data_IF_214779850870
#
_entry.id   IF_214779850870
#
_cell.length_a   1.000
_cell.length_b   1.000
_cell.length_c   1.000
_cell.angle_alpha   90.00
_cell.angle_beta   90.00
_cell.angle_gamma   90.00
#
_symmetry.space_group_name_H-M   'P 1'
#
loop_
_entity.id
_entity.type
_entity.pdbx_description
1 polymer ?
#
# COMPACT_ATOMS: atom_id res chain seq x y z
N UNK A 1 -33.32 -16.57 10.29
CA UNK A 1 -32.07 -15.40 10.72
C UNK A 1 -30.92 -15.51 9.60
N UNK A 2 -30.90 -14.43 8.78
CA UNK A 2 -29.60 -14.22 8.32
C UNK A 2 -28.56 -14.69 8.42
N UNK A 3 -27.80 -15.85 7.73
CA UNK A 3 -26.37 -16.18 8.41
C UNK A 3 -25.39 -15.17 8.46
N UNK A 4 -24.76 -14.29 9.56
CA UNK A 4 -24.08 -13.89 9.63
C UNK A 4 -22.91 -13.79 9.28
N UNK A 5 -22.34 -13.80 8.12
CA UNK A 5 -20.87 -14.13 7.39
C UNK A 5 -19.76 -14.16 8.54
N UNK A 6 -19.55 -14.72 9.32
CA UNK A 6 -18.54 -14.90 10.14
C UNK A 6 -17.21 -15.76 9.99
N UNK A 7 -16.18 -15.67 9.85
CA UNK A 7 -15.64 -17.20 9.47
C UNK A 7 -14.68 -17.31 10.41
N UNK A 8 -14.31 -18.56 10.92
CA UNK A 8 -13.84 -18.94 11.62
C UNK A 8 -12.36 -19.44 11.47
N UNK A 9 -11.05 -18.57 12.14
CA UNK A 9 -9.77 -19.11 11.50
C UNK A 9 -9.05 -20.36 11.80
N UNK A 10 -9.29 -19.85 13.41
CA UNK A 10 -8.50 -21.27 14.07
C UNK A 10 -9.79 -21.50 15.26
N UNK A 11 -9.43 -22.51 16.03
CA UNK A 11 -10.35 -22.79 17.51
C UNK A 11 -10.05 -21.16 18.34
N UNK A 12 -11.39 -21.06 18.57
CA UNK A 12 -12.08 -19.64 19.50
C UNK A 12 -10.61 -18.31 18.61
N UNK A 13 -10.85 -17.83 17.58
CA UNK A 13 -10.35 -16.92 16.51
C UNK A 13 -11.41 -16.75 15.04
N UNK A 14 -11.74 -15.44 15.10
CA UNK A 14 -13.04 -15.51 14.36
C UNK A 14 -12.83 -14.29 13.51
N UNK A 15 -12.81 -14.24 11.83
CA UNK A 15 -13.38 -12.91 10.92
C UNK A 15 -14.43 -12.04 11.63
N UNK A 16 -14.50 -11.14 12.18
CA UNK A 16 -15.59 -10.00 12.39
C UNK A 16 -15.93 -9.07 11.50
N UNK A 17 -14.93 -8.74 10.83
CA UNK A 17 -14.51 -7.37 9.81
C UNK A 17 -16.00 -7.21 8.51
N UNK A 18 -16.03 -6.24 7.81
CA UNK A 18 -16.88 -6.20 6.95
C UNK A 18 -16.11 -5.92 5.61
N UNK A 19 -16.62 -6.31 4.79
CA UNK A 19 -16.75 -6.23 3.02
C UNK A 19 -17.06 -4.83 2.60
N UNK A 20 -16.50 -3.72 2.17
CA UNK A 20 -16.98 -2.37 1.47
C UNK A 20 -17.14 -2.78 0.29
N UNK A 21 -17.69 -3.35 -0.71
CA UNK A 21 -18.25 -3.62 -2.03
C UNK A 21 -18.00 -2.34 -2.87
N UNK A 22 -18.62 -1.17 -2.48
CA UNK A 22 -18.88 0.04 -2.75
C UNK A 22 -18.02 1.02 -2.71
N UNK A 23 -17.18 1.20 -1.86
CA UNK A 23 -15.89 1.45 -2.18
C UNK A 23 -15.11 1.87 -2.96
N UNK A 24 -15.01 3.32 -3.66
CA UNK A 24 -14.60 3.50 -5.05
C UNK A 24 -13.05 4.17 -4.90
N UNK A 25 -12.91 4.89 -3.94
CA UNK A 25 -11.65 6.17 -3.57
C UNK A 25 -11.38 5.55 -2.35
N UNK A 26 -10.04 6.08 -1.83
CA UNK A 26 -9.54 5.70 -0.44
C UNK A 26 -8.40 6.90 -0.47
N UNK A 27 -8.92 7.77 0.66
CA UNK A 27 -7.77 8.69 0.93
C UNK A 27 -8.08 10.17 -0.33
N UNK A 28 -9.33 9.90 -0.80
CA UNK A 28 -9.78 11.08 -1.90
C UNK A 28 -8.77 11.01 -2.49
N UNK A 29 -7.89 10.31 -3.22
CA UNK A 29 -6.66 9.89 -4.33
C UNK A 29 -6.64 8.46 -4.75
N UNK A 30 -6.59 7.58 -4.01
CA UNK A 30 -6.50 6.15 -4.84
C UNK A 30 -8.02 5.38 -5.31
N UNK A 31 -7.54 4.98 -6.40
CA UNK A 31 -8.99 3.95 -6.70
C UNK A 31 -9.00 3.02 -6.18
N UNK A 32 -10.07 2.27 -5.96
CA UNK A 32 -10.53 0.91 -5.17
C UNK A 32 -11.45 0.51 -6.29
N UNK A 33 -11.17 0.06 -7.43
CA UNK A 33 -12.15 -0.85 -8.63
C UNK A 33 -12.59 -2.03 -8.28
N UNK A 34 -11.89 -3.09 -7.20
CA UNK A 34 -12.34 -4.12 -6.81
C UNK A 34 -13.16 -3.74 -5.04
N UNK A 35 -13.22 -2.54 -4.12
CA UNK A 35 -13.38 -2.28 -3.54
C UNK A 35 -12.66 -2.35 -2.31
N UNK A 36 -13.20 -2.66 -0.91
CA UNK A 36 -12.25 -3.31 0.02
C UNK A 36 -12.50 -3.82 1.34
N UNK A 37 -12.23 -4.14 2.30
CA UNK A 37 -12.86 -5.11 3.42
C UNK A 37 -12.00 -4.30 4.59
N UNK A 38 -12.85 -3.73 5.64
CA UNK A 38 -12.19 -3.45 7.16
C UNK A 38 -12.02 -4.65 8.11
N UNK A 39 -10.85 -5.14 7.84
CA UNK A 39 -10.78 -6.81 8.98
C UNK A 39 -10.51 -6.41 10.43
N UNK A 40 -11.89 -6.70 11.01
CA UNK A 40 -11.54 -6.68 12.57
C UNK A 40 -11.92 -8.63 12.80
N UNK A 41 -11.04 -8.64 13.86
CA UNK A 41 -10.78 -10.03 14.57
C UNK A 41 -11.17 -10.05 16.01
N UNK A 42 -12.11 -11.06 16.31
CA UNK A 42 -12.45 -11.68 17.86
C UNK A 42 -12.07 -12.91 18.12
N UNK A 43 -10.93 -12.99 19.25
CA UNK A 43 -10.31 -13.78 19.51
C UNK A 43 -10.92 -14.04 21.11
N UNK A 44 -11.23 -15.82 21.00
CA UNK A 44 -11.48 -16.23 22.76
C UNK A 44 -10.82 -16.94 23.05
N UNK A 45 -10.16 -16.70 24.11
CA UNK A 45 -9.39 -17.54 25.09
C UNK A 45 -10.56 -17.93 25.97
N UNK A 46 -9.83 -19.27 27.22
CA UNK A 46 -10.64 -19.72 28.38
C UNK A 46 -11.09 -18.70 29.57
N UNK A 47 -9.98 -17.47 29.66
CA UNK A 47 -10.33 -16.35 30.76
C UNK A 47 -10.33 -14.81 30.07
N UNK A 48 -10.16 -15.06 28.52
CA UNK A 48 -10.04 -13.23 27.95
C UNK A 48 -10.59 -13.32 26.81
N UNK A 49 -11.38 -12.09 26.79
CA UNK A 49 -11.65 -12.20 24.70
C UNK A 49 -11.38 -11.15 23.94
N UNK A 50 -10.69 -10.65 23.11
CA UNK A 50 -9.82 -9.74 22.40
C UNK A 50 -10.76 -9.28 21.34
N UNK A 51 -11.04 -7.93 20.72
CA UNK A 51 -11.10 -7.84 19.68
C UNK A 51 -10.10 -7.01 19.04
N UNK A 52 -9.48 -7.50 17.68
CA UNK A 52 -8.14 -6.73 17.44
C UNK A 52 -8.63 -5.96 16.27
N UNK A 53 -8.36 -4.98 16.19
CA UNK A 53 -8.58 -3.64 15.33
C UNK A 53 -10.29 -3.77 15.08
N UNK A 54 -10.89 -2.78 14.50
CA UNK A 54 -12.53 -2.68 14.54
C UNK A 54 -12.17 -2.06 12.99
N UNK A 55 -13.14 -1.20 12.42
CA UNK A 55 -14.18 -1.38 10.99
C UNK A 55 -14.37 0.35 10.88
N UNK A 56 -14.54 0.75 9.54
CA UNK A 56 -14.73 2.09 9.10
C UNK A 56 -15.89 2.78 9.87
N UNK A 57 -15.97 4.05 10.15
CA UNK A 57 -17.55 4.51 10.24
C UNK A 57 -18.49 3.62 9.50
N UNK A 58 -19.44 3.82 10.25
CA UNK A 58 -20.96 3.46 9.50
C UNK A 58 -20.96 1.99 9.65
N UNK A 59 -19.96 0.76 9.77
CA UNK A 59 -20.25 -0.40 9.90
C UNK A 59 -20.31 -1.21 11.37
N UNK A 60 -20.49 0.40 12.09
CA UNK A 60 -20.25 -0.59 14.07
C UNK A 60 -20.86 -1.59 14.00
N UNK A 61 -22.32 -1.47 13.71
CA UNK A 61 -23.78 -2.57 14.07
C UNK A 61 -23.01 -3.31 13.73
N UNK A 62 -22.59 -3.70 12.22
CA UNK A 62 -22.27 -5.16 11.58
C UNK A 62 -21.42 -5.65 12.01
N UNK A 63 -20.21 -4.94 12.41
CA UNK A 63 -19.26 -5.11 13.45
C UNK A 63 -19.99 -6.03 14.78
N UNK A 64 -20.72 -5.34 15.77
CA UNK A 64 -21.39 -5.57 16.74
C UNK A 64 -21.81 -6.82 16.94
N UNK A 65 -22.62 -7.17 15.49
CA UNK A 65 -24.26 -8.11 14.74
C UNK A 65 -23.15 -9.34 14.91
N UNK A 66 -21.56 -9.67 14.53
CA UNK A 66 -21.35 -10.17 14.27
C UNK A 66 -20.77 -10.77 15.71
N UNK A 67 -19.96 -10.11 16.21
CA UNK A 67 -19.52 -10.31 17.71
C UNK A 67 -20.48 -10.91 18.45
N UNK A 68 -22.11 -10.74 18.24
CA UNK A 68 -22.89 -11.28 19.27
C UNK A 68 -23.63 -12.47 19.14
N UNK A 69 -23.11 -12.59 17.27
CA UNK A 69 -23.00 -14.08 17.16
C UNK A 69 -22.56 -14.84 18.14
N UNK A 70 -21.33 -14.83 18.40
CA UNK A 70 -19.85 -15.71 18.94
C UNK A 70 -20.21 -15.53 20.39
N UNK A 71 -19.98 -14.12 21.13
CA UNK A 71 -19.61 -13.93 22.52
C UNK A 71 -20.49 -12.43 22.82
N UNK A 72 -20.96 -12.89 24.20
CA UNK A 72 -21.89 -11.08 24.42
C UNK A 72 -20.44 -10.43 24.37
N UNK A 73 -21.03 -9.31 23.32
CA UNK A 73 -19.49 -7.97 23.59
C UNK A 73 -19.34 -7.32 24.53
N UNK A 74 -20.54 -7.17 25.99
CA UNK A 74 -19.73 -6.37 27.30
C UNK A 74 -19.10 -7.52 27.98
N UNK A 75 -18.30 -9.08 27.57
CA UNK A 75 -17.68 -9.38 27.76
C UNK A 75 -16.50 -9.29 27.19
N UNK A 76 -15.95 -8.47 26.23
CA UNK A 76 -14.60 -7.91 25.87
C UNK A 76 -13.84 -7.50 26.85
N UNK A 77 -12.75 -7.89 26.89
CA UNK A 77 -11.44 -7.54 28.28
C UNK A 77 -10.97 -6.56 27.22
N UNK A 78 -10.66 -6.74 25.80
CA UNK A 78 -9.75 -6.07 25.33
C UNK A 78 -9.78 -5.65 24.23
N UNK A 79 -10.09 -4.16 23.61
CA UNK A 79 -10.00 -4.16 22.05
C UNK A 79 -8.65 -3.46 21.72
N UNK A 80 -7.79 -4.16 21.12
CA UNK A 80 -6.68 -3.78 20.41
C UNK A 80 -6.44 -2.91 19.01
N UNK A 81 -5.79 -1.71 19.53
CA UNK A 81 -5.63 -1.02 18.26
C UNK A 81 -4.42 -0.77 17.88
N UNK A 82 -4.25 -1.93 16.35
CA UNK A 82 -3.34 -1.94 16.11
C UNK A 82 -2.44 -0.69 14.87
N UNK A 83 -3.47 -0.21 14.65
CA UNK A 83 -3.36 1.30 13.78
C UNK A 83 -4.32 2.29 13.95
N UNK A 84 -4.09 2.95 14.13
CA UNK A 84 -4.74 4.67 14.50
C UNK A 84 -6.18 5.52 13.10
N UNK A 85 -5.52 4.73 12.35
CA UNK A 85 -6.51 5.33 11.39
C UNK A 85 -7.86 5.18 11.43
N UNK A 86 -8.77 5.94 11.13
CA UNK A 86 -10.43 5.76 11.28
C UNK A 86 -10.70 4.30 10.65
N UNK A 87 -10.50 4.27 9.35
CA UNK A 87 -10.62 2.56 8.40
C UNK A 87 -10.51 1.57 9.73
N UNK A 88 -9.63 1.64 10.60
CA UNK A 88 -9.47 0.33 11.26
C UNK A 88 -9.52 0.58 12.76
N UNK A 89 -9.79 1.79 13.13
CA UNK A 89 -10.26 2.59 14.53
C UNK A 89 -11.46 3.16 14.65
N UNK A 90 -12.27 3.44 13.79
CA UNK A 90 -13.24 4.64 13.95
C UNK A 90 -14.26 4.14 14.66
N UNK A 91 -14.94 2.77 14.79
CA UNK A 91 -15.70 2.11 15.52
C UNK A 91 -15.35 2.04 16.82
N UNK A 92 -13.81 1.98 17.16
CA UNK A 92 -13.82 2.53 19.07
C UNK A 92 -14.69 2.92 19.66
N UNK A 93 -14.83 4.02 19.26
CA UNK A 93 -15.54 4.88 20.30
C UNK A 93 -17.47 4.05 20.58
N UNK A 94 -17.72 3.67 19.73
CA UNK A 94 -19.02 2.88 19.73
C UNK A 94 -18.62 1.34 20.07
N UNK A 95 -17.74 1.05 20.23
CA UNK A 95 -17.39 -0.57 20.74
C UNK A 95 -17.03 -0.42 22.34
N UNK A 96 -16.10 0.58 22.45
CA UNK A 96 -15.90 0.75 23.80
C UNK A 96 -16.97 1.13 24.73
N UNK A 97 -18.08 1.98 24.19
CA UNK A 97 -19.19 2.50 24.77
C UNK A 97 -19.78 1.14 25.26
N UNK A 98 -20.24 0.17 24.15
CA UNK A 98 -21.33 -1.10 24.25
C UNK A 98 -20.15 -2.23 25.33
N UNK A 99 -19.12 -2.57 25.20
CA UNK A 99 -17.76 -2.97 25.70
C UNK A 99 -17.08 -2.37 26.94
N UNK A 100 -18.31 -2.02 28.05
CA UNK A 100 -18.14 -1.52 28.72
C UNK A 100 -16.83 -1.38 29.93
N UNK A 101 -16.87 -2.88 29.62
CA UNK A 101 -15.70 -3.31 30.86
C UNK A 101 -13.89 -3.06 29.86
N UNK A 102 -14.39 -3.09 29.14
CA UNK A 102 -12.78 -3.36 27.82
C UNK A 102 -11.97 -2.37 27.93
N UNK A 103 -10.51 -2.87 28.04
CA UNK A 103 -9.73 -1.33 27.75
C UNK A 103 -9.32 -1.81 26.32
N UNK A 104 -8.72 -0.89 25.70
CA UNK A 104 -8.43 -0.26 24.67
C UNK A 104 -6.67 -0.67 24.96
N UNK A 105 -6.30 -1.61 24.08
CA UNK A 105 -4.35 -2.05 24.17
C UNK A 105 -3.92 -1.07 22.90
N UNK A 106 -3.18 -0.52 23.31
CA UNK A 106 -2.57 0.83 22.19
C UNK A 106 -0.84 0.56 22.33
N UNK A 107 -0.08 0.85 21.58
CA UNK A 107 1.38 1.42 22.12
C UNK A 107 1.23 2.87 22.75
N UNK A 108 2.55 3.59 23.47
CA UNK A 108 2.35 5.11 24.17
C UNK A 108 1.96 5.50 22.97
N UNK A 109 2.32 5.77 22.02
CA UNK A 109 1.88 6.74 20.54
C UNK A 109 0.99 6.41 20.10
N UNK A 110 0.32 5.09 19.91
CA UNK A 110 -1.56 5.17 19.95
C UNK A 110 -1.99 5.16 20.96
N UNK A 111 -1.76 5.27 21.60
CA UNK A 111 -3.06 5.73 23.44
C UNK A 111 -2.93 7.28 22.80
N UNK A 112 -2.10 7.77 22.86
CA UNK A 112 -1.94 9.46 22.58
C UNK A 112 -2.79 10.12 21.54
N UNK A 113 -3.31 8.80 20.59
CA UNK A 113 -3.90 8.82 19.56
C UNK A 113 -5.43 8.43 19.45
N UNK A 114 -5.51 7.78 19.90
CA UNK A 114 -6.69 7.10 20.70
C UNK A 114 -7.59 8.63 21.19
N UNK A 115 -6.77 9.05 22.24
CA UNK A 115 -7.21 10.16 23.28
C UNK A 115 -7.70 11.08 22.65
N UNK A 116 -7.17 11.40 21.27
CA UNK A 116 -7.26 12.59 20.40
C UNK A 116 -8.46 12.38 19.74
N UNK A 117 -8.46 11.49 19.19
CA UNK A 117 -9.22 10.96 17.77
C UNK A 117 -10.27 10.46 17.97
N UNK A 118 -10.29 9.65 19.49
CA UNK A 118 -11.51 8.36 19.53
C UNK A 118 -12.15 8.88 21.05
N UNK A 119 -11.34 9.94 21.96
CA UNK A 119 -11.63 10.68 22.91
C UNK A 119 -12.16 9.12 24.26
N UNK A 120 -11.06 8.15 23.86
CA UNK A 120 -10.84 7.11 24.70
C UNK A 120 -10.29 7.84 25.68
N UNK A 121 -10.76 7.57 27.41
CA UNK A 121 -10.42 7.87 28.52
C UNK A 121 -9.22 7.41 28.92
N UNK A 122 -7.71 7.63 29.85
CA UNK A 122 -6.64 7.21 30.10
C UNK A 122 -6.93 6.31 30.51
N UNK A 123 -7.96 5.93 31.88
CA UNK A 123 -7.74 5.22 32.48
C UNK A 123 -8.50 3.82 31.72
N UNK A 124 -9.25 3.80 30.47
CA UNK A 124 -9.20 3.21 29.80
C UNK A 124 -8.21 2.54 28.54
N UNK A 125 -7.53 3.08 28.91
CA UNK A 125 -6.30 2.78 27.87
C UNK A 125 -5.44 1.41 28.87
N UNK A 126 -4.68 0.44 28.43
CA UNK A 126 -3.88 -0.09 28.24
C UNK A 126 -2.31 -0.07 27.62
N UNK A 127 -1.92 1.01 28.09
CA UNK A 127 -0.10 1.19 26.93
C UNK A 127 0.02 -0.60 26.84
N UNK A 128 1.09 -0.72 25.71
CA UNK A 128 1.80 -1.84 25.90
C UNK A 128 3.70 -1.30 25.36
N UNK A 129 4.18 -2.30 25.65
CA UNK A 129 5.59 -2.32 24.87
C UNK A 129 6.08 -3.23 23.55
N UNK A 130 7.14 -2.68 23.29
CA UNK A 130 7.55 -4.05 22.33
C UNK A 130 7.85 -5.46 22.70
N UNK A 131 7.33 -6.45 22.20
CA UNK A 131 7.31 -8.26 22.54
C UNK A 131 6.30 -8.34 24.01
N UNK A 132 6.08 -6.60 24.61
CA UNK A 132 4.89 -7.44 25.64
C UNK A 132 4.00 -8.18 25.31
N UNK A 133 3.19 -9.02 26.11
CA UNK A 133 2.23 -9.93 26.10
C UNK A 133 1.16 -9.68 27.09
N UNK A 134 -0.43 -10.42 26.48
CA UNK A 134 -1.07 -10.62 27.62
C UNK A 134 -1.53 -11.65 27.40
N UNK A 135 -2.07 -12.30 28.43
CA UNK A 135 -2.85 -13.85 28.36
C UNK A 135 -4.24 -13.69 28.67
N UNK A 136 -5.06 -14.17 27.56
CA UNK A 136 -6.63 -14.75 27.80
C UNK A 136 -6.71 -16.16 27.93
N UNK A 137 -5.57 -16.81 28.97
CA UNK A 137 -6.02 -17.73 29.61
C UNK A 137 -5.04 -19.04 28.86
N UNK A 138 -5.56 -19.76 28.00
CA UNK A 138 -4.57 -20.68 26.79
C UNK A 138 -4.54 -19.92 25.63
N UNK A 139 -4.89 -18.88 25.16
CA UNK A 139 -4.54 -17.61 24.25
C UNK A 139 -3.35 -16.65 24.72
N UNK A 140 -2.55 -16.31 24.00
CA UNK A 140 -1.62 -15.31 24.43
C UNK A 140 -1.22 -14.37 23.34
N UNK A 141 -1.53 -13.09 23.58
CA UNK A 141 -1.30 -12.19 22.05
C UNK A 141 -0.31 -10.95 22.79
N UNK A 142 1.35 -11.79 21.59
CA UNK A 142 2.82 -10.59 21.92
C UNK A 142 1.98 -9.75 20.65
N UNK A 143 2.47 -8.34 21.69
CA UNK A 143 2.31 -7.10 20.62
C UNK A 143 3.76 -6.84 20.32
N UNK A 144 4.06 -6.08 18.89
CA UNK A 144 5.52 -6.39 17.95
C UNK A 144 4.95 -4.83 17.41
N UNK A 145 5.82 -3.38 18.16
CA UNK A 145 6.21 -2.37 17.37
C UNK A 145 6.25 -2.40 16.17
N UNK A 146 6.10 -1.88 15.08
CA UNK A 146 5.56 -1.80 13.71
C UNK A 146 5.85 -0.02 13.09
N UNK A 147 6.53 0.81 13.69
CA UNK A 147 6.45 2.57 13.55
C UNK A 147 6.79 2.36 12.75
N UNK A 148 5.72 3.40 11.51
CA UNK A 148 6.33 3.71 10.36
C UNK A 148 5.11 2.87 9.59
N UNK A 149 4.92 1.56 9.69
CA UNK A 149 4.00 1.24 8.84
C UNK A 149 2.22 1.12 8.85
N UNK A 150 1.62 1.99 8.29
CA UNK A 150 2.26 3.00 7.56
C UNK A 150 2.39 4.49 8.67
N UNK A 151 2.07 4.16 9.76
CA UNK A 151 1.77 5.45 10.57
C UNK A 151 3.34 5.23 12.09
N UNK A 152 3.05 6.39 13.19
CA UNK A 152 4.23 5.89 13.94
C UNK A 152 4.05 5.37 14.93
N UNK A 153 2.74 4.79 14.96
CA UNK A 153 2.41 4.39 16.44
C UNK A 153 1.98 2.47 16.03
N UNK A 154 2.31 2.20 14.63
CA UNK A 154 1.88 1.10 14.64
C UNK A 154 2.35 -0.21 14.87
N UNK A 155 1.71 -1.06 15.54
CA UNK A 155 2.36 -2.24 16.26
C UNK A 155 1.01 -3.81 15.32
N UNK A 156 2.08 -4.87 15.43
CA UNK A 156 1.13 -5.83 15.16
C UNK A 156 0.91 -6.67 16.62
N UNK A 157 -0.14 -7.38 16.13
CA UNK A 157 -0.81 -8.92 17.16
C UNK A 157 -0.09 -9.79 16.81
N UNK A 158 0.90 -10.73 17.56
CA UNK A 158 0.55 -12.12 17.02
C UNK A 158 -0.08 -12.99 18.31
N UNK A 159 -0.53 -14.00 17.57
CA UNK A 159 -1.45 -14.68 18.54
C UNK A 159 -0.39 -16.36 18.80
N UNK A 160 0.16 -16.42 19.85
CA UNK A 160 1.75 -17.30 19.66
C UNK A 160 1.24 -18.97 19.79
N UNK A 161 -0.13 -19.10 20.10
CA UNK A 161 -0.19 -20.89 20.32
C UNK A 161 -0.84 -21.18 18.75
N UNK A 162 -1.67 -20.31 17.94
CA UNK A 162 -1.94 -20.40 16.84
C UNK A 162 -1.04 -19.85 15.46
N UNK A 163 0.01 -19.20 15.59
CA UNK A 163 0.77 -18.89 15.05
C UNK A 163 0.17 -17.73 13.98
N UNK A 164 -0.69 -17.52 14.38
CA UNK A 164 -1.64 -15.87 13.61
C UNK A 164 -0.46 -14.67 13.55
N UNK A 165 -0.32 -13.97 12.80
CA UNK A 165 -0.60 -12.42 12.65
C UNK A 165 -1.28 -11.46 12.63
N UNK A 166 -1.35 -10.48 13.34
CA UNK A 166 -2.51 -9.38 12.80
C UNK A 166 -1.59 -8.08 12.14
N UNK A 167 -1.02 -7.79 11.59
CA UNK A 167 -0.09 -6.76 10.98
C UNK A 167 -0.86 -5.81 10.68
N UNK A 168 -2.44 -5.24 10.74
CA UNK A 168 -2.94 -4.02 10.32
C UNK A 168 -2.88 -4.17 8.76
N UNK A 169 -2.41 -2.96 8.25
CA UNK A 169 -2.29 -2.69 6.92
C UNK A 169 -1.18 -3.68 6.22
N UNK A 170 -0.37 -3.94 7.00
CA UNK A 170 1.04 -4.61 6.59
C UNK A 170 0.66 -6.10 5.51
N UNK A 171 0.78 -6.52 5.07
CA UNK A 171 0.48 -7.47 3.69
C UNK A 171 -0.46 -7.55 3.62
N UNK A 172 -1.47 -6.19 3.57
CA UNK A 172 -3.04 -6.28 2.92
C UNK A 172 -3.19 -6.06 1.70
N UNK A 173 -4.49 -5.83 1.00
CA UNK A 173 -4.52 -5.48 -0.28
C UNK A 173 -6.28 -4.92 -0.35
N UNK A 174 -5.98 -3.61 -1.16
CA UNK A 174 -7.82 -3.29 -1.18
C UNK A 174 -8.83 -4.16 -2.29
N UNK A 175 -9.20 -5.24 -1.63
CA UNK A 175 -10.16 -6.25 -2.30
C UNK A 175 -11.23 -6.41 -1.22
N UNK A 176 -12.48 -6.95 -1.82
CA UNK A 176 -13.79 -6.86 -0.99
C UNK A 176 -14.03 -8.53 -1.06
N UNK A 177 -13.75 -9.10 -2.43
CA UNK A 177 -13.50 -10.49 -2.44
C UNK A 177 -12.58 -11.16 -2.10
N UNK A 178 -12.95 -12.60 -1.59
CA UNK A 178 -12.13 -13.80 -1.25
C UNK A 178 -12.33 -13.91 0.05
N UNK A 179 -12.05 -14.59 1.11
CA UNK A 179 -11.83 -14.53 2.44
C UNK A 179 -10.32 -15.17 3.00
N UNK A 180 -10.14 -15.73 1.85
CA UNK A 180 -8.25 -16.51 1.68
C UNK A 180 -7.96 -16.53 0.78
N UNK A 181 -6.81 -15.84 0.67
CA UNK A 181 -5.75 -15.24 -0.21
C UNK A 181 -5.78 -16.38 -1.63
N UNK A 182 -5.33 -17.50 -1.27
CA UNK A 182 -6.25 -18.47 -2.58
C UNK A 182 -6.94 -19.06 -3.49
N UNK A 183 -8.02 -18.14 -2.69
CA UNK A 183 -9.44 -17.91 -3.34
C UNK A 183 -9.28 -16.82 -4.19
N UNK A 184 -8.22 -16.27 -4.58
CA UNK A 184 -8.64 -14.77 -5.23
C UNK A 184 -7.43 -15.02 -5.99
N UNK A 185 -7.86 -14.57 -7.47
CA UNK A 185 -6.86 -14.82 -8.70
C UNK A 185 -5.86 -13.36 -8.77
N UNK A 186 -4.83 -13.18 -9.08
CA UNK A 186 -3.84 -12.50 -9.54
C UNK A 186 -4.05 -11.60 -7.87
N UNK A 187 -3.79 -12.09 -6.65
CA UNK A 187 -3.58 -11.46 -5.72
C UNK A 187 -2.15 -10.65 -5.44
N UNK A 188 -0.82 -11.26 -5.75
CA UNK A 188 0.37 -10.43 -5.93
C UNK A 188 -0.24 -9.39 -6.65
N UNK A 189 -0.88 -9.24 -8.03
CA UNK A 189 -0.88 -7.99 -8.55
C UNK A 189 -1.70 -6.77 -7.98
N UNK A 190 -2.58 -7.16 -6.48
CA UNK A 190 -3.34 -6.73 -5.75
C UNK A 190 -2.65 -6.13 -4.79
N UNK A 191 -1.82 -7.03 -4.29
CA UNK A 191 -0.71 -6.56 -3.20
C UNK A 191 -0.01 -5.89 -3.46
N UNK A 192 0.99 -5.59 -4.58
CA UNK A 192 1.85 -5.10 -5.16
C UNK A 192 1.33 -3.54 -5.22
N UNK A 193 -0.08 -3.37 -5.91
CA UNK A 193 -0.46 -2.28 -6.40
C UNK A 193 -0.87 -1.34 -5.05
N UNK A 194 -1.32 -2.29 -3.80
CA UNK A 194 -1.64 -1.86 -2.34
C UNK A 194 0.09 -1.65 -1.61
N UNK A 195 1.20 -2.05 -1.68
CA UNK A 195 2.36 -2.20 -1.19
C UNK A 195 2.66 -0.99 -2.18
N UNK A 196 2.84 -0.48 -3.44
CA UNK A 196 2.79 0.77 -4.38
C UNK A 196 2.12 1.83 -3.46
N UNK A 197 1.17 1.98 -2.97
CA UNK A 197 -0.10 3.02 -2.80
C UNK A 197 0.64 3.63 -1.43
N UNK A 198 0.84 2.53 -0.32
CA UNK A 198 0.91 2.92 1.27
C UNK A 198 2.18 2.29 1.90
N UNK A 199 2.79 1.41 1.65
CA UNK A 199 3.98 0.81 1.97
C UNK A 199 5.31 1.17 1.44
N UNK A 200 5.45 1.67 0.10
CA UNK A 200 6.55 1.56 -0.62
C UNK A 200 7.26 2.86 0.16
N UNK A 201 7.01 3.36 0.16
CA UNK A 201 7.95 5.06 0.94
C UNK A 201 8.38 5.03 2.38
N UNK A 202 8.01 3.65 2.84
CA UNK A 202 8.65 3.39 4.07
C UNK A 202 9.29 1.77 4.11
N UNK A 203 10.03 1.29 2.90
CA UNK A 203 10.24 0.36 2.89
C UNK A 203 11.64 0.35 3.69
N UNK A 204 12.50 1.16 4.20
CA UNK A 204 13.50 0.81 5.42
C UNK A 204 12.66 0.10 6.98
N UNK A 205 11.70 0.63 6.68
CA UNK A 205 10.59 -0.35 8.02
C UNK A 205 10.18 -1.03 7.86
N UNK A 206 9.47 -1.29 6.48
CA UNK A 206 8.85 -2.62 6.35
C UNK A 206 10.57 -3.58 6.46
N UNK A 207 11.47 -3.35 6.10
CA UNK A 207 12.36 -4.34 6.14
C UNK A 207 13.01 -4.71 7.84
N UNK A 208 13.34 -3.50 8.33
CA UNK A 208 13.15 -3.93 9.77
C UNK A 208 11.73 -4.85 10.36
N UNK A 209 10.23 -4.82 9.93
CA UNK A 209 9.52 -5.14 10.25
C UNK A 209 9.32 -6.78 10.30
N UNK A 210 10.01 -7.00 8.97
CA UNK A 210 10.23 -8.38 8.28
C UNK A 210 11.54 -9.05 9.63
N UNK A 211 12.26 -8.56 9.68
CA UNK A 211 13.42 -8.97 10.39
C UNK A 211 13.20 -9.10 11.69
N UNK A 212 12.02 -8.40 12.32
CA UNK A 212 11.33 -8.77 13.90
C UNK A 212 10.80 -10.13 13.55
N UNK A 213 9.49 -10.39 13.06
CA UNK A 213 8.49 -11.05 12.72
C UNK A 213 9.34 -12.50 11.86
N UNK A 214 10.45 -12.40 11.28
CA UNK A 214 11.54 -13.51 10.71
C UNK A 214 11.52 -14.94 11.69
N UNK A 215 11.52 -14.25 12.90
CA UNK A 215 11.77 -15.61 14.07
C UNK A 215 10.70 -15.83 14.96
N UNK A 216 8.98 -15.46 14.01
CA UNK A 216 8.09 -16.02 14.43
C UNK A 216 8.00 -17.40 13.53
N UNK A 217 7.05 -18.07 14.67
CA UNK A 217 6.49 -19.41 13.77
C UNK A 217 4.81 -18.60 12.92
N UNK A 218 4.86 -18.39 11.88
CA UNK A 218 3.95 -17.22 11.40
C UNK A 218 3.36 -18.62 10.47
N UNK A 219 2.03 -19.19 10.69
CA UNK A 219 1.27 -20.25 9.78
C UNK A 219 -0.16 -19.29 9.39
N UNK A 220 -0.52 -18.25 9.89
CA UNK A 220 -1.62 -17.31 8.77
C UNK A 220 -1.17 -16.09 9.14
N UNK A 221 -1.45 -14.97 8.32
CA UNK A 221 -0.89 -13.66 8.32
C UNK A 221 -2.84 -13.23 8.29
N UNK A 222 -3.29 -12.56 9.02
CA UNK A 222 -4.77 -11.87 9.38
C UNK A 222 -4.82 -10.32 8.92
N UNK A 223 -3.97 -9.57 7.73
CA UNK A 223 -4.34 -8.33 7.40
C UNK A 223 -6.02 -7.61 7.65
N UNK A 224 -5.87 -6.51 7.84
CA UNK A 224 -7.13 -5.27 8.35
C UNK A 224 -7.92 -5.34 6.72
N UNK A 225 -7.18 -4.91 5.62
CA UNK A 225 -7.33 -5.28 4.30
C UNK A 225 -7.21 -6.42 3.22
N UNK A 226 -8.41 -7.00 2.90
CA UNK A 226 -7.92 -7.65 1.37
C UNK A 226 -8.48 -9.42 2.54
N UNK A 227 -7.76 -10.06 1.45
CA UNK A 227 -7.97 -11.55 2.02
C UNK A 227 -6.70 -11.98 2.75
N UNK A 228 -7.03 -13.26 3.94
CA UNK A 228 -6.84 -14.04 5.06
C UNK A 228 -5.44 -14.76 4.17
N UNK A 229 -4.30 -14.71 4.26
CA UNK A 229 -3.08 -15.50 4.22
C UNK A 229 -2.71 -16.95 4.87
N UNK A 230 -3.75 -17.70 4.49
CA UNK A 230 -3.03 -19.10 5.17
C UNK A 230 -1.74 -19.80 4.71
N UNK A 231 -1.25 -19.40 4.01
CA UNK A 231 -0.05 -19.72 3.05
C UNK A 231 0.62 -18.48 2.67
N UNK A 232 1.44 -18.30 4.04
CA UNK A 232 1.74 -16.77 4.02
C UNK A 232 3.38 -16.61 3.41
N UNK A 233 4.16 -17.78 2.66
CA UNK A 233 5.52 -17.69 2.00
C UNK A 233 5.08 -16.97 0.79
N UNK A 234 4.39 -16.84 0.08
CA UNK A 234 4.15 -16.10 -1.02
C UNK A 234 4.11 -14.52 -0.78
N UNK A 235 3.37 -14.04 0.31
CA UNK A 235 3.07 -13.11 0.64
C UNK A 235 4.50 -12.35 1.22
N UNK A 236 4.91 -13.12 1.87
CA UNK A 236 6.56 -12.78 2.83
C UNK A 236 7.49 -12.71 2.34
N UNK A 237 7.59 -13.36 0.76
CA UNK A 237 8.74 -13.65 -0.46
C UNK A 237 8.23 -12.25 -0.49
N UNK A 238 7.23 -11.63 -1.31
CA UNK A 238 6.67 -10.81 -2.52
C UNK A 238 7.34 -9.42 -1.91
N UNK A 239 7.36 -9.44 -0.29
CA UNK A 239 6.96 -8.03 0.69
C UNK A 239 8.97 -8.11 1.06
N UNK A 240 9.50 -9.11 0.86
CA UNK A 240 10.47 -9.03 1.20
C UNK A 240 11.72 -8.17 -0.12
N UNK A 241 10.95 -8.88 -1.18
CA UNK A 241 11.66 -8.53 -2.43
C UNK A 241 11.32 -7.30 -2.56
N UNK A 242 9.90 -6.26 -2.57
CA UNK A 242 9.86 -5.04 -2.51
C UNK A 242 10.48 -4.03 -1.59
N UNK A 243 10.52 -4.68 -0.31
CA UNK A 243 10.79 -3.60 0.73
C UNK A 243 12.84 -3.73 0.61
N UNK A 244 13.23 -4.49 0.12
CA UNK A 244 14.72 -4.40 -0.20
C UNK A 244 14.95 -3.58 -2.06
N UNK A 245 13.53 -3.33 -2.32
CA UNK A 245 13.85 -2.47 -3.81
C UNK A 245 14.14 -3.15 -4.78
N UNK A 246 13.64 -4.38 -4.94
CA UNK A 246 14.08 -5.36 -6.33
C UNK A 246 13.53 -4.56 -7.27
N UNK A 247 14.52 -4.56 -8.53
CA UNK A 247 13.87 -3.69 -9.63
C UNK A 247 13.90 -4.81 -10.53
N UNK A 248 13.17 -4.75 -11.88
CA UNK A 248 13.19 -5.76 -13.14
C UNK A 248 13.75 -4.81 -14.39
N UNK A 249 14.57 -5.29 -15.44
CA UNK A 249 14.47 -4.46 -16.12
C UNK A 249 13.05 -3.86 -17.35
N UNK A 250 12.25 -3.06 -16.33
CA UNK A 250 11.48 -2.39 -16.72
C UNK A 250 11.25 -0.94 -16.88
N UNK A 251 10.95 -0.46 -17.38
CA UNK A 251 10.34 0.95 -17.68
C UNK A 251 9.42 1.33 -17.72
N UNK A 252 8.74 2.18 -16.67
CA UNK A 252 6.99 3.01 -16.43
C UNK A 252 7.24 3.78 -17.28
N UNK A 253 6.50 4.55 -18.91
CA UNK A 253 6.41 5.36 -19.07
C UNK A 253 4.98 6.07 -19.58
N UNK A 254 5.45 7.15 -18.47
CA UNK A 254 4.31 7.82 -18.41
C UNK A 254 4.33 9.42 -19.16
N UNK A 255 2.86 9.48 -19.47
CA UNK A 255 2.59 10.74 -20.29
C UNK A 255 1.79 11.02 -20.29
N UNK A 256 1.81 12.92 -20.72
CA UNK A 256 0.21 13.19 -21.53
C UNK A 256 0.70 13.96 -22.31
N UNK A 257 -0.15 14.07 -23.71
CA UNK A 257 0.21 14.63 -25.11
C UNK A 257 -0.99 15.42 -25.00
N UNK A 258 -0.85 16.66 -25.87
CA UNK A 258 -1.88 17.88 -26.15
C UNK A 258 -2.60 17.11 -27.93
N UNK A 259 -1.34 17.89 -28.61
CA UNK A 259 -1.63 17.36 -30.22
C UNK A 259 -0.49 16.26 -30.71
N UNK A 260 -1.38 15.39 -30.23
CA UNK A 260 0.20 13.82 -30.03
C UNK A 260 1.47 13.90 -30.67
N UNK A 261 2.23 15.58 -30.35
CA UNK A 261 3.62 14.97 -30.66
C UNK A 261 4.24 14.55 -29.83
N UNK A 262 3.85 15.05 -28.42
CA UNK A 262 4.84 13.88 -27.16
C UNK A 262 4.10 12.51 -27.30
N UNK A 263 2.86 12.12 -27.63
CA UNK A 263 2.32 11.21 -27.78
C UNK A 263 3.70 10.39 -28.89
N UNK A 264 3.70 10.53 -30.04
CA UNK A 264 5.01 10.23 -31.12
C UNK A 264 5.76 9.63 -30.43
N UNK A 265 7.10 10.80 -29.65
CA UNK A 265 7.86 10.75 -29.31
C UNK A 265 8.33 9.07 -28.20
N UNK A 266 7.11 9.52 -26.97
CA UNK A 266 6.56 8.20 -26.35
C UNK A 266 6.57 7.21 -26.76
N UNK A 267 5.99 6.81 -27.75
CA UNK A 267 5.48 5.34 -28.84
C UNK A 267 7.02 5.10 -29.22
N UNK A 268 7.41 5.96 -29.89
CA UNK A 268 8.84 5.37 -30.45
C UNK A 268 9.72 5.08 -29.57
N UNK A 269 10.06 5.44 -27.99
CA UNK A 269 11.14 5.01 -27.21
C UNK A 269 10.23 3.87 -26.30
N UNK A 270 8.92 3.91 -26.60
CA UNK A 270 8.42 2.23 -25.77
C UNK A 270 8.78 1.42 -27.22
N UNK A 271 8.88 1.20 -28.39
CA UNK A 271 9.09 0.70 -29.16
C UNK A 271 10.91 0.40 -29.26
N UNK A 272 11.53 1.49 -29.18
CA UNK A 272 13.02 1.12 -28.65
C UNK A 272 13.58 0.11 -27.70
N UNK A 273 12.82 0.81 -26.20
CA UNK A 273 12.76 0.34 -25.02
C UNK A 273 12.43 -1.78 -25.00
N UNK A 274 11.52 -1.91 -26.03
CA UNK A 274 10.81 -3.14 -26.35
C UNK A 274 11.46 -4.11 -27.19
N UNK A 275 12.40 -3.08 -28.39
CA UNK A 275 13.60 -3.49 -29.27
C UNK A 275 14.51 -4.12 -28.43
N UNK A 276 15.16 -3.11 -26.99
CA UNK A 276 16.07 -4.05 -26.44
C UNK A 276 15.97 -4.95 -25.25
N UNK A 277 14.70 -5.84 -25.48
CA UNK A 277 14.07 -6.43 -24.13
C UNK A 277 13.51 -5.90 -23.04
N UNK A 278 13.77 -4.30 -22.96
CA UNK A 278 13.03 -3.93 -21.45
C UNK A 278 11.69 -4.19 -21.95
N UNK A 279 11.21 -4.57 -20.59
CA UNK A 279 9.64 -4.48 -20.33
C UNK A 279 8.90 -3.14 -20.30
N UNK A 280 8.03 -3.22 -21.26
CA UNK A 280 7.32 -1.86 -20.58
C UNK A 280 6.13 -1.33 -20.10
N UNK A 281 5.75 -0.68 -19.49
CA UNK A 281 4.68 -0.14 -19.06
C UNK A 281 4.00 1.35 -19.60
N UNK A 282 3.15 1.43 -20.08
CA UNK A 282 2.88 2.81 -20.80
C UNK A 282 1.62 3.40 -20.02
N UNK A 283 1.61 4.36 -19.60
CA UNK A 283 0.37 5.17 -18.98
C UNK A 283 0.75 6.51 -19.41
N UNK A 284 -0.86 6.60 -20.17
CA UNK A 284 -1.36 7.85 -20.17
C UNK A 284 -1.85 8.59 -19.68
N UNK A 285 -1.85 9.63 -18.98
CA UNK A 285 -1.95 10.48 -17.30
C UNK A 285 -3.92 10.80 -17.23
N UNK A 286 -3.85 10.98 -18.75
CA UNK A 286 -5.62 11.34 -18.71
C UNK A 286 -6.44 10.36 -18.55
N UNK A 287 -5.81 8.60 -18.53
CA UNK A 287 -6.71 7.56 -18.84
C UNK A 287 -6.94 6.89 -18.28
N UNK A 288 -5.34 6.95 -17.25
CA UNK A 288 -4.84 5.87 -16.58
C UNK A 288 -5.37 5.78 -14.99
N UNK A 289 -5.30 5.20 -14.22
CA UNK A 289 -5.54 4.97 -13.03
C UNK A 289 -4.27 4.77 -11.80
N UNK A 290 -4.52 5.74 -11.16
CA UNK A 290 -3.03 6.17 -10.66
C UNK A 290 -2.13 5.00 -10.03
N UNK A 291 -3.05 3.71 -9.29
CA UNK A 291 -2.75 2.53 -9.13
C UNK A 291 -2.42 1.72 -9.55
N UNK A 292 -2.57 1.67 -11.06
CA UNK A 292 -2.01 0.69 -11.98
C UNK A 292 -0.41 1.33 -12.11
N UNK A 293 -0.30 2.88 -12.50
CA UNK A 293 1.05 3.58 -12.18
C UNK A 293 1.74 2.86 -11.34
N UNK A 294 1.22 3.16 -9.86
CA UNK A 294 1.92 2.70 -9.00
C UNK A 294 2.42 1.25 -8.25
N UNK A 295 1.33 0.40 -9.25
CA UNK A 295 1.61 -0.92 -8.69
C UNK A 295 3.16 -1.20 -10.18
N UNK A 296 3.23 -0.64 -11.31
CA UNK A 296 4.13 -0.65 -11.97
C UNK A 296 5.20 -0.12 -11.61
N UNK A 297 5.25 0.66 -10.71
CA UNK A 297 6.60 1.52 -10.27
C UNK A 297 7.70 1.00 -9.42
N UNK A 298 6.47 -0.39 -8.61
CA UNK A 298 7.01 -0.66 -6.83
C UNK A 298 8.33 -1.66 -8.13
N UNK A 299 8.70 -2.20 -9.31
CA UNK A 299 9.59 -2.86 -9.67
C UNK A 299 10.23 -2.30 -10.67
N UNK A 300 9.92 -1.40 -11.26
CA UNK A 300 10.33 -0.57 -12.34
C UNK A 300 11.84 0.09 -12.29
N UNK A 301 12.67 -0.65 -13.32
CA UNK A 301 14.25 0.19 -12.74
C UNK A 301 14.44 1.58 -13.73
N UNK A 302 13.41 1.98 -14.02
CA UNK A 302 13.55 2.98 -15.32
C UNK A 302 12.33 4.03 -15.11
N UNK A 303 11.97 5.14 -15.47
CA UNK A 303 10.73 5.56 -15.78
C UNK A 303 10.56 6.91 -16.66
N UNK A 304 10.00 7.06 -17.22
CA UNK A 304 10.29 7.66 -18.64
C UNK A 304 9.15 8.62 -19.04
N UNK A 305 9.07 10.20 -18.50
CA UNK A 305 8.56 11.01 -18.63
C UNK A 305 8.26 11.86 -19.19
N UNK A 306 6.74 11.94 -20.55
CA UNK A 306 6.70 12.51 -21.58
C UNK A 306 5.68 13.79 -21.19
N UNK A 307 5.74 14.96 -21.81
CA UNK A 307 4.77 15.99 -21.47
C UNK A 307 4.97 17.32 -22.23
N UNK A 308 3.77 18.07 -22.49
CA UNK A 308 4.32 18.96 -23.80
C UNK A 308 4.40 20.44 -22.64
N UNK A 309 5.15 21.47 -22.82
CA UNK A 309 5.10 22.47 -22.19
C UNK A 309 3.57 23.09 -22.10
N UNK A 310 3.51 23.96 -21.46
CA UNK A 310 2.30 24.45 -20.94
C UNK A 310 2.28 25.94 -20.24
N UNK A 311 2.32 26.97 -20.68
CA UNK A 311 2.24 28.08 -19.89
C UNK A 311 3.83 28.31 -19.14
N UNK A 312 5.05 27.82 -20.15
CA UNK A 312 6.51 28.17 -19.65
C UNK A 312 6.99 26.87 -18.21
N UNK A 313 5.48 26.07 -18.43
CA UNK A 313 6.40 24.73 -17.31
C UNK A 313 6.02 23.57 -17.99
N UNK A 314 5.61 22.46 -17.27
CA UNK A 314 5.17 21.08 -17.62
C UNK A 314 3.36 21.35 -17.69
N UNK A 315 3.27 20.71 -18.30
CA UNK A 315 2.13 19.81 -18.14
C UNK A 315 1.54 19.77 -16.92
N UNK A 316 0.35 20.03 -15.97
CA UNK A 316 0.06 20.19 -14.53
C UNK A 316 -0.28 18.34 -14.34
N UNK A 317 -0.71 17.42 -15.23
CA UNK A 317 -0.99 16.03 -14.80
C UNK A 317 0.80 15.48 -14.70
N UNK A 318 1.70 15.50 -15.70
CA UNK A 318 3.56 15.66 -15.66
C UNK A 318 3.73 15.97 -14.28
N UNK A 319 3.11 16.77 -13.78
CA UNK A 319 3.68 17.90 -12.55
C UNK A 319 3.07 16.92 -11.03
N UNK A 320 1.80 16.18 -11.08
CA UNK A 320 1.55 15.68 -10.49
C UNK A 320 1.90 13.74 -10.54
N UNK A 321 2.24 13.66 -11.89
CA UNK A 321 3.12 12.50 -11.50
C UNK A 321 4.70 12.30 -11.01
N UNK A 322 5.44 13.25 -11.49
CA UNK A 322 6.16 13.43 -10.86
C UNK A 322 6.62 13.50 -8.98
N UNK A 323 5.49 14.61 -8.52
CA UNK A 323 5.19 14.40 -7.29
C UNK A 323 4.79 13.14 -6.58
N UNK A 324 4.15 12.47 -7.15
CA UNK A 324 3.83 11.16 -6.79
C UNK A 324 4.86 10.56 -6.85
N UNK A 325 6.00 10.34 -7.73
CA UNK A 325 7.16 9.91 -7.64
C UNK A 325 8.01 10.27 -6.80
N UNK A 326 7.94 11.64 -6.27
CA UNK A 326 8.91 12.66 -4.98
C UNK A 326 8.30 11.56 -3.81
N UNK A 327 6.90 11.60 -3.83
CA UNK A 327 6.15 11.23 -2.33
C UNK A 327 6.16 9.73 -1.94
N UNK A 328 6.23 9.49 -3.31
CA UNK A 328 6.38 7.34 -3.09
C UNK A 328 7.80 6.67 -3.21
N UNK A 329 8.61 7.32 -3.70
CA UNK A 329 10.09 6.96 -3.69
C UNK A 329 10.31 5.41 -3.86
N UNK A 330 10.00 5.38 -5.25
CA UNK A 330 9.97 4.01 -5.71
C UNK A 330 11.47 3.66 -6.01
N UNK A 331 11.81 2.31 -6.38
CA UNK A 331 13.44 1.96 -6.19
C UNK A 331 13.71 2.22 -7.40
N UNK A 332 13.45 3.29 -8.30
CA UNK A 332 13.65 3.37 -9.90
C UNK A 332 14.98 4.21 -9.61
N UNK A 333 16.11 3.80 -10.58
CA UNK A 333 17.78 4.01 -10.77
C UNK A 333 18.06 5.18 -11.65
N UNK A 334 17.09 4.82 -12.71
CA UNK A 334 17.01 5.83 -14.11
C UNK A 334 15.89 6.56 -14.52
N UNK A 335 16.08 7.94 -15.60
CA UNK A 335 15.17 8.69 -15.91
C UNK A 335 15.83 9.07 -17.28
N UNK A 336 13.80 9.17 -17.76
CA UNK A 336 14.11 9.86 -19.66
C UNK A 336 13.54 10.86 -19.26
N UNK A 337 13.26 12.02 -19.83
CA UNK A 337 12.26 12.64 -20.05
C UNK A 337 12.04 13.62 -21.38
N UNK A 338 10.77 13.77 -21.96
CA UNK A 338 11.06 13.69 -23.31
C UNK A 338 9.31 14.86 -23.48
N UNK A 339 10.16 16.02 -24.01
CA UNK A 339 9.05 17.10 -24.13
C UNK A 339 9.12 18.24 -25.51
N UNK A 340 7.88 18.59 -26.10
CA UNK A 340 7.39 18.80 -27.12
C UNK A 340 6.38 20.61 -26.86
N UNK A 341 6.79 21.72 -27.14
CA UNK A 341 6.03 23.02 -27.38
C UNK A 341 5.72 23.75 -28.70
N UNK A 342 5.35 24.38 -28.42
CA UNK A 342 4.60 25.37 -29.62
C UNK A 342 5.48 26.54 -29.82
N UNK A 343 5.81 27.92 -28.63
CA UNK A 343 6.56 28.63 -28.81
C UNK A 343 7.51 29.19 -27.89
N UNK A 344 8.21 28.05 -26.77
CA UNK A 344 8.61 28.02 -25.67
C UNK A 344 8.78 26.83 -25.28
N UNK A 345 9.86 25.91 -24.89
CA UNK A 345 10.28 25.54 -23.85
C UNK A 345 10.11 25.73 -22.47
N UNK A 346 10.43 24.48 -21.56
CA UNK A 346 11.18 24.68 -20.06
C UNK A 346 10.17 23.29 -19.22
N UNK A 347 9.63 22.61 -19.89
CA UNK A 347 8.94 20.88 -19.14
C UNK A 347 10.31 20.43 -18.74
N UNK A 348 10.96 20.22 -19.88
CA UNK A 348 12.23 19.50 -19.28
C UNK A 348 12.79 19.81 -17.76
N UNK A 349 12.73 21.17 -18.29
CA UNK A 349 13.90 21.61 -17.06
C UNK A 349 12.91 21.44 -15.72
N UNK A 350 12.03 21.68 -15.56
CA UNK A 350 11.11 21.68 -14.59
C UNK A 350 10.96 19.94 -13.86
N UNK A 351 10.32 18.94 -15.06
CA UNK A 351 10.62 18.04 -14.39
C UNK A 351 11.67 17.74 -14.02
N UNK A 352 12.95 17.47 -14.52
CA UNK A 352 14.41 16.90 -14.35
C UNK A 352 14.27 17.67 -12.83
N UNK A 353 14.31 19.44 -12.46
CA UNK A 353 14.59 19.66 -10.86
C UNK A 353 13.50 18.90 -9.83
N UNK A 354 12.40 18.60 -10.31
CA UNK A 354 11.21 17.56 -9.51
C UNK A 354 12.38 16.12 -9.67
N UNK A 355 12.86 15.91 -10.17
CA UNK A 355 13.84 14.45 -10.16
C UNK A 355 14.94 13.98 -9.35
N UNK A 356 15.57 15.40 -9.29
CA UNK A 356 16.43 15.70 -8.37
C UNK A 356 16.46 14.97 -6.74
N UNK A 357 15.39 15.29 -6.29
CA UNK A 357 15.25 14.84 -5.08
C UNK A 357 15.11 13.32 -4.70
N UNK A 358 14.80 12.19 -5.61
CA UNK A 358 14.79 10.74 -6.32
C UNK A 358 15.96 10.34 -6.29
N UNK A 359 17.06 10.88 -6.53
CA UNK A 359 18.52 10.24 -6.19
C UNK A 359 18.41 9.53 -7.59
N UNK A 360 17.45 9.94 -8.85
CA UNK A 360 17.62 9.18 -9.73
C UNK A 360 18.56 9.62 -11.09
N UNK A 361 19.38 9.12 -11.63
CA UNK A 361 20.03 9.32 -12.55
C UNK A 361 19.13 9.61 -14.03
N UNK A 362 19.14 11.14 -14.30
CA UNK A 362 18.56 11.56 -15.58
C UNK A 362 19.72 10.96 -17.03
N UNK A 363 19.23 9.87 -17.63
CA UNK A 363 20.33 9.41 -18.94
C UNK A 363 20.45 10.35 -20.17
N UNK A 364 19.21 10.83 -20.10
CA UNK A 364 19.01 12.24 -21.38
C UNK A 364 17.51 12.66 -21.21
N UNK A 365 17.53 13.85 -21.77
CA UNK A 365 16.45 14.57 -21.85
C UNK A 365 16.21 14.94 -23.57
N UNK A 366 15.11 15.14 -24.45
CA UNK A 366 14.92 15.71 -25.55
C UNK A 366 13.43 16.86 -25.72
N UNK A 367 14.03 17.73 -25.99
CA UNK A 367 13.00 18.93 -25.81
C UNK A 367 12.50 19.50 -27.49
N UNK A 368 11.64 19.14 -27.93
CA UNK A 368 11.31 19.96 -29.66
C UNK A 368 10.30 20.81 -29.53
N UNK A 369 10.69 21.83 -31.00
CA UNK A 369 9.69 22.30 -31.05
C UNK A 369 8.89 22.28 -32.21
N UNK A 370 7.21 21.91 -31.77
CA UNK A 370 6.37 21.34 -32.64
C UNK A 370 6.18 19.79 -32.76
N UNK A 371 5.96 19.07 -34.24
CA UNK A 371 5.69 18.13 -34.15
C UNK A 371 7.13 17.38 -34.56
N UNK A 372 7.17 15.82 -34.06
CA UNK A 372 8.87 15.61 -34.08
C UNK A 372 9.28 15.20 -35.50
N UNK A 373 10.57 15.87 -36.17
CA UNK A 373 11.07 15.46 -37.22
C UNK A 373 11.60 13.92 -37.45
N UNK A 374 11.65 13.32 -38.33
CA UNK A 374 12.75 12.01 -38.59
C UNK A 374 13.70 11.78 -37.71
N UNK A 375 14.55 13.25 -37.53
CA UNK A 375 15.79 13.22 -36.60
C UNK A 375 15.75 13.54 -35.49
N UNK A 376 14.66 13.88 -34.83
CA UNK A 376 13.86 14.01 -33.41
C UNK A 376 13.70 12.44 -33.04
N UNK A 377 13.24 11.60 -33.91
CA UNK A 377 12.52 10.65 -33.25
C UNK A 377 14.11 9.52 -33.51
N UNK A 378 14.83 9.47 -34.48
CA UNK A 378 15.57 8.92 -34.34
C UNK A 378 17.20 9.10 -32.78
N UNK A 379 16.76 10.25 -32.68
CA UNK A 379 17.04 11.06 -31.25
C UNK A 379 16.81 10.08 -30.20
N UNK A 380 15.23 10.09 -30.15
CA UNK A 380 14.27 9.19 -29.07
C UNK A 380 14.54 7.68 -29.24
N UNK A 381 15.07 7.13 -30.16
CA UNK A 381 15.61 5.71 -30.35
C UNK A 381 17.47 5.81 -29.89
N UNK A 382 17.70 6.61 -29.94
CA UNK A 382 19.14 6.53 -29.45
C UNK A 382 19.44 6.50 -27.62
N UNK A 383 18.20 7.61 -27.01
CA UNK A 383 18.00 7.85 -25.48
C UNK A 383 17.09 6.36 -25.47
N UNK A 384 16.73 6.17 -26.01
CA UNK A 384 15.77 4.27 -25.55
C UNK A 384 17.09 4.00 -25.40
N UNK A 385 17.91 3.44 -26.44
CA UNK A 385 18.83 2.71 -26.47
C UNK A 385 20.08 2.94 -25.21
N UNK A 386 20.65 3.96 -25.17
CA UNK A 386 21.21 4.67 -23.54
C UNK A 386 20.69 3.78 -22.63
N UNK A 387 19.18 4.35 -22.18
CA UNK A 387 18.21 3.72 -20.97
C UNK A 387 18.40 2.30 -21.16
N UNK A 388 18.19 1.58 -21.75
CA UNK A 388 18.15 0.42 -21.95
C UNK A 388 19.35 -0.50 -21.70
N UNK A 389 21.17 -0.13 -22.21
CA UNK A 389 21.74 -0.27 -21.57
C UNK A 389 22.05 -0.17 -20.02
N UNK A 390 21.63 0.97 -19.89
CA UNK A 390 22.00 1.36 -17.95
C UNK A 390 21.39 0.52 -17.42
N UNK A 391 19.98 0.28 -17.96
CA UNK A 391 19.25 -0.61 -16.98
C UNK A 391 19.64 -2.39 -16.82
N UNK A 392 20.33 -2.35 -18.04
CA UNK A 392 21.02 -3.89 -17.99
C UNK A 392 22.45 -3.78 -17.08
N UNK A 393 23.09 -2.75 -17.38
CA UNK A 393 23.89 -2.50 -16.16
C UNK A 393 23.94 -2.69 -14.97
N UNK A 394 23.17 -2.04 -14.39
CA UNK A 394 22.87 -1.84 -13.43
C UNK A 394 21.80 -3.17 -12.23
N UNK A 395 21.13 -4.54 -13.19
CA UNK A 395 21.34 -5.36 -12.94
C UNK A 395 22.29 -6.65 -12.60
N UNK A 396 23.64 -6.40 -12.89
CA UNK A 396 24.42 -7.56 -12.85
C UNK A 396 25.13 -7.57 -11.35
#
# INVERSE_FOLDING_TARGET
>A
MKERNVVKIAEGVYWVGVRDWNRRIFDALIPLPKGTSYNAYLVIGKSGKALIDTVNPGFEKDLEDKIRALANIEDIDYVVMNHAEPDHAGAIPYIMKVASRAKLVATARGAKMAQIYYRVPQERIKVVADNEAISLGDKTLRFIEAPMLHWPETMFTYLEEDGILFPCDFFGSHLAEGVYSDEVEDLLVHAKRYWGEIMMPFRTMAQKALEKIAKLNIKVIAPSHGPIHRRPELILDAYKRWAAGETKPKAAIVYVSMWSSTEAMVKQMAEALASEGIEVALHNLIVTDVGDLVEDLVDSRAIVLGAPTVLGGAHPLAIYAAYLFKALRPPTKFAAVLSSYGWGGGAVRQIQDMLKDLKVEVVDALEINGPPTDEDMKRVVDIGKALAKRIFEAGG
#
